data_IF_883326691589
#
_entry.id   IF_883326691589
#
_cell.length_a   1.000
_cell.length_b   1.000
_cell.length_c   1.000
_cell.angle_alpha   90.00
_cell.angle_beta   90.00
_cell.angle_gamma   90.00
#
_symmetry.space_group_name_H-M   'P 1'
#
loop_
_entity.id
_entity.type
_entity.pdbx_description
1 polymer ?
#
# COMPACT_ATOMS: atom_id res chain seq x y z
N UNK A 1 5.86 28.78 -54.75
CA UNK A 1 4.51 28.27 -54.32
C UNK A 1 4.69 26.72 -53.34
N UNK A 2 5.36 27.33 -52.24
CA UNK A 2 5.68 26.29 -51.86
C UNK A 2 4.71 25.93 -50.00
N UNK A 3 4.11 24.85 -50.08
CA UNK A 3 2.82 24.97 -49.06
C UNK A 3 3.18 24.89 -47.96
N UNK A 4 2.55 25.83 -46.97
CA UNK A 4 2.59 25.75 -45.48
C UNK A 4 2.10 24.82 -44.45
N UNK A 5 2.98 23.70 -44.08
CA UNK A 5 2.58 22.67 -43.31
C UNK A 5 1.57 22.70 -42.10
N UNK A 6 0.88 22.38 -42.06
CA UNK A 6 -0.21 23.48 -41.38
C UNK A 6 -0.55 22.20 -39.65
N UNK A 7 0.73 22.76 -38.86
CA UNK A 7 0.96 21.76 -37.70
C UNK A 7 0.25 21.57 -36.89
N UNK A 8 -0.70 22.22 -36.93
CA UNK A 8 -1.90 22.02 -36.02
C UNK A 8 -3.31 20.93 -36.50
N UNK A 9 -3.52 20.43 -37.78
CA UNK A 9 -4.53 19.76 -37.95
C UNK A 9 -3.98 18.20 -37.61
N UNK A 10 -2.42 17.98 -37.70
CA UNK A 10 -1.81 17.26 -37.32
C UNK A 10 -1.67 16.80 -35.98
N UNK A 11 -2.00 17.70 -35.12
CA UNK A 11 -2.13 17.23 -33.79
C UNK A 11 -3.31 16.75 -33.03
N UNK A 12 -4.32 17.50 -34.09
CA UNK A 12 -5.48 17.15 -33.81
C UNK A 12 -6.04 15.96 -34.04
N UNK A 13 -5.69 15.18 -34.61
CA UNK A 13 -5.25 14.06 -35.63
C UNK A 13 -5.11 13.20 -34.58
N UNK A 14 -3.86 13.43 -33.87
CA UNK A 14 -3.18 12.59 -33.08
C UNK A 14 -3.96 12.44 -31.82
N UNK A 15 -4.62 13.82 -31.39
CA UNK A 15 -5.38 13.88 -29.95
C UNK A 15 -6.55 12.71 -30.56
N UNK A 16 -7.32 12.52 -31.42
CA UNK A 16 -8.76 12.26 -32.04
C UNK A 16 -8.24 10.45 -31.84
N UNK A 17 -6.85 10.07 -32.75
CA UNK A 17 -6.35 8.73 -32.50
C UNK A 17 -6.39 8.44 -30.66
N UNK A 18 -6.24 8.73 -30.03
CA UNK A 18 -5.55 8.81 -28.76
C UNK A 18 -6.67 8.57 -28.22
N UNK A 19 -7.45 9.42 -28.32
CA UNK A 19 -8.90 9.62 -27.70
C UNK A 19 -9.94 8.08 -28.04
N UNK A 20 -10.24 7.61 -29.55
CA UNK A 20 -10.22 6.62 -30.14
C UNK A 20 -9.68 5.69 -29.90
N UNK A 21 -8.30 5.25 -29.41
CA UNK A 21 -7.99 4.19 -28.65
C UNK A 21 -8.24 4.05 -27.11
N UNK A 22 -8.79 4.92 -26.76
CA UNK A 22 -8.97 5.18 -25.11
C UNK A 22 -10.30 4.84 -25.06
N UNK A 23 -11.43 4.88 -25.91
CA UNK A 23 -12.72 4.16 -26.16
C UNK A 23 -13.12 2.88 -26.36
N UNK A 24 -11.70 2.01 -26.94
CA UNK A 24 -12.20 0.87 -27.56
C UNK A 24 -11.17 0.12 -26.54
N UNK A 25 -11.89 0.05 -25.49
CA UNK A 25 -10.74 -1.25 -24.46
C UNK A 25 -12.00 -2.29 -24.59
N UNK A 26 -12.20 -3.75 -25.36
CA UNK A 26 -12.77 -4.62 -25.48
C UNK A 26 -12.74 -5.33 -24.08
N UNK A 27 -14.00 -5.40 -23.49
CA UNK A 27 -14.17 -6.42 -22.05
C UNK A 27 -14.12 -7.40 -22.36
N UNK A 28 -12.31 -7.78 -22.13
CA UNK A 28 -11.77 -9.57 -22.06
C UNK A 28 -11.98 -9.50 -20.51
N UNK A 29 -12.00 -10.70 -19.86
CA UNK A 29 -12.26 -11.05 -19.21
C UNK A 29 -11.34 -12.00 -18.46
N UNK A 30 -9.74 -11.51 -18.12
CA UNK A 30 -8.72 -12.24 -17.62
C UNK A 30 -8.26 -11.21 -16.75
N UNK A 31 -8.57 -10.48 -15.88
CA UNK A 31 -8.13 -9.41 -14.90
C UNK A 31 -7.04 -10.68 -14.00
N UNK A 32 -5.99 -10.13 -13.77
CA UNK A 32 -4.96 -10.41 -12.64
C UNK A 32 -5.35 -9.62 -11.78
N UNK A 33 -6.12 -10.36 -10.56
CA UNK A 33 -6.66 -10.06 -9.84
C UNK A 33 -5.68 -9.49 -8.55
N UNK A 34 -5.49 -7.86 -8.89
CA UNK A 34 -4.87 -7.19 -8.60
C UNK A 34 -5.83 -6.77 -7.44
N UNK A 35 -5.99 -7.57 -6.03
CA UNK A 35 -6.52 -7.37 -4.89
C UNK A 35 -6.57 -6.17 -4.68
N UNK A 36 -7.67 -5.32 -4.65
CA UNK A 36 -8.19 -4.24 -4.19
C UNK A 36 -8.28 -3.85 -2.86
N UNK A 37 -7.04 -2.62 -2.55
CA UNK A 37 -6.82 -3.22 -1.40
C UNK A 37 -5.63 -2.39 -0.56
N UNK A 38 -5.20 -1.72 0.63
CA UNK A 38 -4.31 -1.61 1.35
C UNK A 38 -2.98 -1.91 0.98
N UNK A 39 -2.79 -2.93 -0.19
CA UNK A 39 -1.78 -4.10 -0.85
C UNK A 39 -1.36 -3.11 -2.22
N UNK A 40 -2.29 -2.38 -3.01
CA UNK A 40 -1.66 -1.57 -3.87
C UNK A 40 -0.46 -0.76 -3.76
N UNK A 41 -0.81 -0.10 -3.07
CA UNK A 41 0.19 0.77 -3.03
C UNK A 41 1.57 0.29 -2.41
N UNK A 42 1.55 -0.76 -1.97
CA UNK A 42 2.85 -1.93 -1.42
C UNK A 42 3.41 -2.44 -2.90
N UNK A 43 2.61 -2.86 -3.71
CA UNK A 43 2.98 -3.82 -5.17
C UNK A 43 3.73 -2.84 -5.72
N UNK A 44 3.02 -1.54 -6.16
CA UNK A 44 3.19 -0.82 -6.75
C UNK A 44 4.40 -0.08 -6.53
N UNK A 45 5.15 0.27 -5.60
CA UNK A 45 6.11 1.03 -4.80
C UNK A 45 7.43 0.04 -5.04
N UNK A 46 6.90 -1.82 -4.66
CA UNK A 46 7.86 -2.82 -4.81
C UNK A 46 8.39 -2.81 -6.02
N UNK A 47 7.20 -2.71 -7.17
CA UNK A 47 7.85 -2.76 -8.55
C UNK A 47 7.96 -1.52 -9.13
N UNK A 48 8.31 -0.41 -8.56
CA UNK A 48 9.04 0.74 -9.21
C UNK A 48 10.33 0.80 -8.77
N UNK A 49 11.28 -0.19 -7.79
CA UNK A 49 12.18 -0.13 -7.43
C UNK A 49 13.03 -1.80 -7.48
N UNK A 50 13.72 -1.98 -8.84
CA UNK A 50 14.24 -2.95 -8.90
C UNK A 50 15.16 -3.63 -7.74
N UNK A 51 15.80 -3.10 -7.32
CA UNK A 51 16.70 -3.54 -6.10
C UNK A 51 16.08 -3.99 -4.67
N UNK A 52 16.59 -4.90 -4.06
CA UNK A 52 16.16 -5.60 -2.95
C UNK A 52 16.74 -5.05 -1.84
N UNK A 53 17.03 -4.35 -1.90
CA UNK A 53 18.13 -3.45 -0.45
C UNK A 53 17.03 -2.18 -0.04
N UNK A 54 16.46 -1.77 -1.07
CA UNK A 54 15.41 -0.54 -1.41
C UNK A 54 14.29 -0.68 -1.05
N UNK A 55 13.64 -2.12 -1.66
CA UNK A 55 12.09 -2.46 -1.43
C UNK A 55 12.08 -2.82 0.37
N UNK A 56 12.81 -3.10 1.09
CA UNK A 56 12.37 -3.49 2.36
C UNK A 56 12.42 -1.72 2.86
N UNK A 57 13.55 -1.13 2.79
CA UNK A 57 13.64 0.94 3.08
C UNK A 57 11.83 1.15 3.28
N UNK A 58 11.49 0.65 1.68
CA UNK A 58 10.23 1.66 1.15
C UNK A 58 9.10 1.17 2.01
N UNK A 59 8.83 -0.44 2.28
CA UNK A 59 8.13 -0.81 3.62
C UNK A 59 7.77 -0.59 4.90
N UNK A 60 9.57 -0.47 5.48
CA UNK A 60 8.93 0.68 6.57
C UNK A 60 8.63 1.72 6.74
N UNK A 61 9.19 2.74 5.46
CA UNK A 61 8.40 4.41 5.12
C UNK A 61 6.93 4.20 5.59
N UNK A 62 6.53 3.45 4.62
CA UNK A 62 5.02 3.31 4.65
C UNK A 62 4.03 3.03 5.80
N UNK A 63 4.60 1.88 7.00
CA UNK A 63 4.39 2.09 8.34
C UNK A 63 4.59 3.16 9.02
N UNK A 64 5.61 4.26 8.70
CA UNK A 64 5.51 5.58 9.38
C UNK A 64 4.64 6.23 8.79
N UNK A 65 4.30 6.18 7.90
CA UNK A 65 3.12 6.82 7.58
C UNK A 65 1.57 6.43 7.88
N UNK A 66 1.62 5.52 8.18
CA UNK A 66 0.63 4.86 9.05
C UNK A 66 0.51 5.11 10.24
N UNK A 67 1.67 5.46 11.22
CA UNK A 67 2.13 5.56 12.40
C UNK A 67 1.88 7.17 12.72
N UNK A 68 2.06 8.20 11.48
CA UNK A 68 1.73 9.29 11.62
C UNK A 68 0.32 9.96 11.62
N UNK A 69 -0.43 8.63 10.63
CA UNK A 69 -1.77 8.88 10.32
C UNK A 69 -2.65 8.72 12.34
N UNK A 70 -2.08 7.98 12.61
CA UNK A 70 -2.27 7.48 13.79
C UNK A 70 -2.50 9.00 15.31
N UNK A 71 -0.84 9.16 14.90
CA UNK A 71 -1.32 10.74 15.81
C UNK A 71 -1.81 11.63 15.77
N UNK A 72 -2.05 11.91 14.19
CA UNK A 72 -2.75 13.04 13.67
C UNK A 72 -4.31 13.13 14.43
N UNK A 73 -4.90 11.48 14.34
CA UNK A 73 -6.46 11.66 14.80
C UNK A 73 -6.97 12.45 15.73
N UNK A 74 -6.39 11.46 16.61
CA UNK A 74 -6.65 12.25 17.88
C UNK A 74 -6.27 13.75 18.51
N UNK A 75 -5.12 14.14 18.12
CA UNK A 75 -4.42 15.73 18.16
C UNK A 75 -5.52 16.56 17.39
N UNK A 76 -5.98 16.02 15.66
CA UNK A 76 -7.04 16.65 15.10
C UNK A 76 -8.73 16.35 16.03
N UNK A 77 -8.71 15.08 16.95
CA UNK A 77 -10.04 15.32 17.80
C UNK A 77 -9.74 16.18 19.15
N UNK A 78 -8.77 16.18 19.49
CA UNK A 78 -8.31 17.72 20.17
C UNK A 78 -8.60 18.97 20.29
N UNK A 79 -8.17 19.25 18.98
CA UNK A 79 -8.24 20.67 18.04
C UNK A 79 -9.77 21.23 18.16
N UNK A 80 -10.31 20.11 17.67
CA UNK A 80 -12.19 20.03 17.38
C UNK A 80 -12.87 20.27 18.37
N UNK A 81 -12.71 19.25 19.38
CA UNK A 81 -13.26 19.23 20.85
C UNK A 81 -13.09 20.01 21.71
N UNK A 82 -12.21 20.18 22.13
CA UNK A 82 -11.54 21.25 23.20
C UNK A 82 -11.11 22.12 22.71
N UNK A 83 -10.77 22.65 21.38
CA UNK A 83 -10.29 23.99 20.99
C UNK A 83 -11.45 24.92 20.48
N UNK A 84 -12.54 24.08 19.25
CA UNK A 84 -13.21 25.04 18.81
C UNK A 84 -14.38 24.76 19.13
N UNK A 85 -14.74 23.91 19.95
CA UNK A 85 -16.30 23.40 20.75
C UNK A 85 -16.67 23.15 19.21
N UNK A 86 -16.71 22.70 18.51
CA UNK A 86 -17.37 21.95 17.23
C UNK A 86 -17.88 20.46 17.35
N UNK A 87 -19.38 20.63 16.57
CA UNK A 87 -19.54 19.08 16.52
C UNK A 87 -19.18 17.78 15.83
N UNK A 88 -19.48 16.38 16.18
CA UNK A 88 -18.64 15.56 15.50
C UNK A 88 -18.65 15.76 13.58
N UNK A 89 -19.40 16.00 13.01
CA UNK A 89 -19.64 16.13 11.53
C UNK A 89 -18.07 17.26 11.04
N UNK A 90 -17.84 18.16 11.93
CA UNK A 90 -16.75 18.69 11.19
C UNK A 90 -15.41 18.22 11.60
N UNK A 91 -15.41 17.29 12.16
CA UNK A 91 -14.06 16.31 12.94
C UNK A 91 -14.10 15.22 11.54
N UNK A 92 -15.47 14.54 11.11
CA UNK A 92 -15.18 13.39 9.92
C UNK A 92 -14.76 14.63 8.81
N UNK A 93 -15.74 15.63 8.28
CA UNK A 93 -15.03 16.71 7.48
C UNK A 93 -13.44 17.01 7.17
N UNK A 94 -13.47 17.16 8.28
CA UNK A 94 -11.24 17.38 8.87
C UNK A 94 -10.83 16.18 8.03
N UNK A 95 -11.36 14.90 8.66
CA UNK A 95 -10.71 13.72 8.74
C UNK A 95 -10.65 13.08 7.37
N UNK A 96 -11.97 13.41 6.84
CA UNK A 96 -11.94 13.52 4.63
C UNK A 96 -10.93 14.17 4.01
N UNK A 97 -10.63 15.10 4.27
CA UNK A 97 -9.34 15.72 3.43
C UNK A 97 -8.74 15.59 2.78
N UNK A 98 -7.66 14.46 4.14
CA UNK A 98 -6.34 14.25 3.57
C UNK A 98 -6.67 12.72 2.35
N UNK A 99 -7.95 12.09 2.74
CA UNK A 99 -8.34 11.19 1.61
C UNK A 99 -8.06 11.75 0.19
N UNK A 100 -9.39 12.72 0.29
CA UNK A 100 -9.67 13.27 -1.02
C UNK A 100 -8.71 14.00 -1.98
N UNK A 101 -7.58 14.28 -0.91
CA UNK A 101 -5.90 14.84 -1.30
C UNK A 101 -5.30 14.06 -1.72
N UNK A 102 -5.51 12.75 -1.15
CA UNK A 102 -4.64 11.26 -1.53
C UNK A 102 -5.20 10.83 -3.16
N UNK A 103 -6.73 10.99 -3.04
CA UNK A 103 -7.58 10.69 -4.27
C UNK A 103 -7.27 11.27 -5.49
N UNK A 104 -6.99 12.50 -5.39
CA UNK A 104 -6.58 13.79 -6.29
C UNK A 104 -5.14 13.52 -7.00
N UNK A 105 -3.98 13.50 -6.05
CA UNK A 105 -2.88 13.11 -6.30
C UNK A 105 -2.79 11.35 -7.14
N UNK A 106 -3.45 10.37 -6.35
CA UNK A 106 -3.12 9.10 -6.82
C UNK A 106 -3.91 9.06 -8.31
N UNK A 107 -4.25 9.95 -8.62
CA UNK A 107 -5.33 10.04 -9.81
C UNK A 107 -4.58 10.63 -11.34
N UNK A 108 -3.93 11.70 -10.65
CA UNK A 108 -2.94 12.79 -11.59
C UNK A 108 -1.67 12.42 -11.63
N UNK A 109 -0.80 12.03 -10.44
CA UNK A 109 0.67 11.31 -10.29
C UNK A 109 0.81 9.71 -10.42
N UNK A 110 0.49 8.68 -9.89
CA UNK A 110 0.23 7.43 -9.82
C UNK A 110 -0.16 7.31 -10.82
N UNK A 111 1.21 6.65 -11.95
CA UNK A 111 1.11 5.81 -13.15
C UNK A 111 1.22 4.53 -12.79
N UNK A 112 0.33 3.55 -13.72
CA UNK A 112 -0.32 2.04 -13.63
C UNK A 112 1.24 1.68 -13.91
N UNK A 113 1.50 0.46 -12.91
CA UNK A 113 2.45 -0.59 -12.84
C UNK A 113 3.12 -1.23 -14.51
N UNK A 114 4.27 -1.11 -14.77
CA UNK A 114 4.82 -1.58 -15.93
C UNK A 114 4.68 -2.58 -16.62
N UNK A 115 4.69 -3.35 -15.34
CA UNK A 115 4.47 -5.14 -15.34
C UNK A 115 3.06 -5.18 -15.78
N UNK A 116 1.74 -4.77 -15.23
CA UNK A 116 0.80 -4.96 -15.24
C UNK A 116 0.69 -4.36 -17.34
N UNK A 117 1.02 -3.21 -17.37
CA UNK A 117 0.64 -2.51 -18.97
C UNK A 117 1.30 -3.30 -19.62
N UNK A 118 3.20 -4.31 -19.44
CA UNK A 118 3.04 -5.45 -20.49
C UNK A 118 2.32 -6.63 -20.29
N UNK A 119 2.09 -7.10 -19.22
CA UNK A 119 0.90 -7.98 -19.10
C UNK A 119 -0.23 -8.04 -19.83
N UNK A 120 -0.75 -6.63 -19.93
CA UNK A 120 -1.94 -6.64 -20.95
C UNK A 120 -2.30 -6.41 -22.05
N UNK A 121 -1.01 -5.83 -22.79
CA UNK A 121 -0.25 -5.78 -24.30
C UNK A 121 -0.14 -6.71 -24.95
N UNK A 122 0.57 -7.89 -23.86
CA UNK A 122 0.66 -9.12 -24.84
C UNK A 122 -0.61 -10.19 -24.81
N UNK A 123 -1.91 -9.80 -24.38
CA UNK A 123 -3.29 -10.46 -24.61
C UNK A 123 -3.76 -10.09 -25.55
N UNK A 124 -3.03 -8.84 -26.12
CA UNK A 124 -3.85 -7.87 -27.71
C UNK A 124 -3.18 -8.62 -28.59
N UNK A 125 -1.75 -8.71 -28.53
CA UNK A 125 -0.54 -8.86 -30.07
C UNK A 125 -0.51 -10.47 -30.28
N UNK A 126 -0.75 -10.87 -29.47
CA UNK A 126 -0.65 -12.63 -30.26
C UNK A 126 -1.25 -13.22 -30.92
N UNK A 127 -1.54 -12.13 -31.85
CA UNK A 127 -2.07 -12.53 -33.45
C UNK A 127 -1.02 -11.97 -33.90
N UNK A 128 -0.09 -11.19 -33.86
CA UNK A 128 1.27 -10.64 -34.42
C UNK A 128 2.56 -10.56 -34.05
N UNK A 129 2.93 -10.76 -33.01
CA UNK A 129 4.37 -10.99 -32.65
C UNK A 129 5.09 -12.35 -33.20
N UNK A 130 5.21 -12.68 -34.05
CA UNK A 130 6.14 -13.51 -35.09
C UNK A 130 7.76 -12.53 -35.20
N UNK A 131 7.92 -11.70 -35.18
CA UNK A 131 8.76 -10.43 -35.75
C UNK A 131 9.32 -10.02 -35.07
N UNK A 132 9.61 -9.73 -34.09
CA UNK A 132 10.13 -9.05 -32.55
C UNK A 132 10.77 -9.58 -31.92
N UNK A 133 11.45 -10.56 -32.22
CA UNK A 133 12.49 -11.48 -31.73
C UNK A 133 14.18 -10.78 -30.64
N UNK A 134 13.85 -9.51 -30.09
CA UNK A 134 15.40 -8.77 -29.25
C UNK A 134 14.51 -8.83 -28.20
N UNK A 135 13.44 -8.65 -27.52
CA UNK A 135 13.40 -8.85 -26.10
C UNK A 135 13.17 -9.95 -25.28
N UNK A 136 13.58 -11.04 -25.69
CA UNK A 136 13.30 -12.47 -24.42
C UNK A 136 13.84 -12.60 -23.47
N UNK A 137 14.28 -11.30 -22.74
CA UNK A 137 15.09 -11.62 -21.50
C UNK A 137 14.27 -11.40 -20.81
N UNK A 138 13.32 -10.99 -20.79
CA UNK A 138 12.06 -10.13 -19.80
C UNK A 138 11.16 -11.19 -20.00
N UNK A 139 10.86 -12.25 -21.27
CA UNK A 139 9.70 -12.79 -21.02
C UNK A 139 9.94 -14.00 -20.44
N UNK A 140 10.95 -14.49 -20.03
CA UNK A 140 11.74 -15.52 -19.39
C UNK A 140 10.82 -15.14 -17.61
N UNK A 141 10.96 -14.19 -17.08
CA UNK A 141 10.94 -14.10 -15.78
C UNK A 141 9.40 -14.23 -15.52
N UNK A 142 8.18 -13.62 -16.07
CA UNK A 142 7.12 -13.94 -16.15
C UNK A 142 6.77 -15.58 -16.42
N UNK A 143 7.01 -16.13 -16.94
CA UNK A 143 7.04 -18.04 -17.15
C UNK A 143 8.12 -18.32 -15.46
N UNK A 144 9.08 -18.01 -15.37
CA UNK A 144 9.97 -18.38 -14.16
C UNK A 144 9.26 -18.02 -12.86
N UNK A 145 8.30 -17.14 -12.50
CA UNK A 145 7.16 -16.55 -11.82
C UNK A 145 6.06 -17.71 -11.18
N UNK A 146 5.40 -17.74 -12.73
CA UNK A 146 4.17 -18.88 -12.48
C UNK A 146 4.57 -20.40 -11.89
N UNK A 147 6.04 -20.42 -12.87
CA UNK A 147 6.32 -22.37 -12.45
C UNK A 147 7.05 -22.23 -11.00
N UNK A 148 7.53 -21.33 -10.55
CA UNK A 148 8.01 -21.07 -9.40
C UNK A 148 7.09 -20.80 -7.82
N UNK A 149 6.06 -20.24 -8.38
CA UNK A 149 4.75 -19.95 -7.56
C UNK A 149 4.02 -21.23 -7.10
N UNK A 150 3.94 -22.42 -8.31
CA UNK A 150 3.18 -23.63 -7.67
C UNK A 150 4.59 -24.43 -6.96
N UNK A 151 5.97 -24.30 -7.11
CA UNK A 151 6.68 -24.86 -6.80
C UNK A 151 6.95 -25.03 -4.74
N UNK A 152 7.00 -23.34 -5.13
CA UNK A 152 6.88 -22.76 -3.02
C UNK A 152 5.49 -23.34 -2.46
N UNK A 153 4.16 -24.04 -3.66
CA UNK A 153 3.30 -24.77 -2.40
C UNK A 153 3.46 -25.82 -2.51
N UNK A 154 4.71 -26.68 -3.38
CA UNK A 154 4.54 -28.38 -3.56
C UNK A 154 5.58 -28.60 -3.03
N UNK A 155 6.85 -28.17 -3.22
CA UNK A 155 8.29 -28.80 -2.79
C UNK A 155 8.29 -28.49 -1.23
N UNK A 156 8.63 -27.38 -0.86
CA UNK A 156 9.36 -26.84 0.29
C UNK A 156 8.69 -25.41 1.22
N UNK A 157 7.99 -25.00 0.39
CA UNK A 157 6.86 -23.68 1.21
C UNK A 157 5.57 -23.55 1.79
N UNK A 158 5.36 -24.80 2.08
CA UNK A 158 3.53 -24.60 2.56
C UNK A 158 3.92 -24.22 4.24
N UNK A 159 5.24 -24.67 4.94
CA UNK A 159 5.30 -24.22 6.42
C UNK A 159 5.74 -22.73 6.32
N UNK A 160 6.18 -21.94 5.69
CA UNK A 160 6.83 -20.78 5.61
C UNK A 160 5.68 -20.52 5.34
N UNK A 161 4.74 -20.68 4.60
CA UNK A 161 2.91 -19.90 4.35
C UNK A 161 2.29 -19.87 5.37
N UNK A 162 2.15 -20.94 6.23
CA UNK A 162 1.88 -21.51 7.53
C UNK A 162 1.82 -20.62 8.00
N UNK A 163 3.17 -20.75 8.65
CA UNK A 163 4.00 -19.71 9.97
C UNK A 163 3.92 -18.26 9.20
N UNK A 164 3.86 -17.74 8.23
CA UNK A 164 3.44 -16.42 8.06
C UNK A 164 2.26 -16.16 8.39
N UNK A 165 1.13 -16.95 7.75
CA UNK A 165 -0.34 -16.81 8.18
C UNK A 165 -0.72 -16.83 9.72
N UNK A 166 0.11 -17.62 10.52
CA UNK A 166 -0.18 -17.39 11.89
C UNK A 166 0.19 -16.34 12.55
N UNK A 167 1.52 -15.80 12.14
CA UNK A 167 2.15 -14.27 12.27
C UNK A 167 1.03 -13.24 11.82
N UNK A 168 1.13 -13.24 10.91
CA UNK A 168 -0.30 -11.67 10.41
C UNK A 168 -1.62 -11.94 11.14
N UNK A 169 -1.90 -12.97 11.03
CA UNK A 169 -3.52 -13.44 12.36
C UNK A 169 -2.92 -13.33 13.24
N UNK A 170 -1.65 -13.29 14.45
CA UNK A 170 -1.73 -12.96 15.33
C UNK A 170 -1.81 -11.72 15.77
N UNK A 171 -0.82 -11.25 14.82
CA UNK A 171 -0.24 -9.51 14.89
C UNK A 171 -1.84 -8.60 14.43
N UNK A 172 -2.97 -9.19 13.98
CA UNK A 172 -3.78 -8.54 13.41
C UNK A 172 -5.12 -8.90 14.60
N UNK A 173 -5.01 -9.96 15.40
CA UNK A 173 -6.07 -9.79 16.25
C UNK A 173 -5.98 -9.46 17.55
N UNK A 174 -4.40 -9.11 17.83
CA UNK A 174 -3.50 -8.36 18.61
C UNK A 174 -3.74 -6.90 18.57
N UNK A 175 -3.74 -6.02 17.33
CA UNK A 175 -3.93 -4.65 17.30
C UNK A 175 -5.02 -4.40 17.21
N UNK A 176 -6.19 -5.22 16.70
CA UNK A 176 -7.55 -4.70 16.66
C UNK A 176 -7.99 -5.06 17.90
N UNK A 177 -7.78 -6.19 18.68
CA UNK A 177 -8.21 -5.95 19.99
C UNK A 177 -7.58 -5.15 20.64
N UNK A 178 -6.53 -4.87 21.20
CA UNK A 178 -6.34 -3.26 21.72
C UNK A 178 -7.04 -2.56 21.68
N UNK A 179 -6.90 -1.98 19.91
CA UNK A 179 -7.86 -0.67 19.42
C UNK A 179 -9.34 -1.10 20.53
N UNK A 180 -9.84 -1.93 20.05
CA UNK A 180 -11.31 -2.36 20.68
C UNK A 180 -11.36 -1.72 22.48
N UNK A 181 -10.57 -2.45 23.09
CA UNK A 181 -10.38 -2.01 24.61
C UNK A 181 -9.75 -0.94 25.04
N UNK A 182 -9.21 -0.27 24.01
CA UNK A 182 -8.53 1.18 24.39
C UNK A 182 -9.80 1.92 24.13
N UNK A 183 -10.73 1.92 23.67
CA UNK A 183 -12.13 2.75 23.68
C UNK A 183 -12.72 2.59 24.99
N UNK A 184 -12.85 1.44 25.34
CA UNK A 184 -13.49 1.36 26.68
C UNK A 184 -12.67 1.91 27.93
N UNK A 185 -10.94 1.91 28.09
CA UNK A 185 -10.05 2.34 28.58
C UNK A 185 -10.41 3.83 28.67
N UNK A 186 -10.42 4.54 27.29
CA UNK A 186 -10.89 6.24 27.67
C UNK A 186 -11.80 6.62 27.43
N UNK A 187 -13.12 5.58 28.28
CA UNK A 187 -14.41 6.00 28.28
C UNK A 187 -14.17 5.97 30.16
N UNK A 188 -14.20 7.61 30.60
CA UNK A 188 -14.19 7.43 32.17
C UNK A 188 -15.35 8.57 32.39
N UNK A 189 -15.74 8.32 34.01
CA UNK A 189 -17.15 8.96 34.42
C UNK A 189 -17.30 9.97 34.09
N UNK A 190 -16.10 10.85 33.82
CA UNK A 190 -16.33 12.34 33.38
C UNK A 190 -16.24 12.68 32.41
N UNK A 191 -15.93 11.58 31.12
CA UNK A 191 -15.56 11.76 29.74
C UNK A 191 -14.95 11.22 29.13
N UNK A 192 -14.36 11.93 27.95
CA UNK A 192 -13.56 10.79 27.08
C UNK A 192 -11.62 11.51 27.32
N UNK A 193 -11.14 10.62 27.47
CA UNK A 193 -9.57 11.39 28.21
C UNK A 193 -8.75 11.85 27.12
N UNK A 194 -8.74 12.82 26.36
CA UNK A 194 -7.88 13.11 25.45
C UNK A 194 -6.28 12.85 25.03
N UNK A 195 -5.93 13.06 26.44
CA UNK A 195 -4.44 12.98 26.80
C UNK A 195 -4.17 11.40 27.00
N UNK A 196 -5.05 10.67 27.37
CA UNK A 196 -4.49 8.87 27.16
C UNK A 196 -4.60 8.36 25.78
N UNK A 197 -5.44 9.11 25.20
CA UNK A 197 -5.56 8.71 23.33
C UNK A 197 -4.17 9.58 22.19
N UNK A 198 -3.81 10.39 22.99
CA UNK A 198 -2.54 11.32 22.21
C UNK A 198 -0.97 10.20 22.65
N UNK A 199 -1.28 10.77 23.90
CA UNK A 199 -0.11 9.62 24.57
C UNK A 199 -0.16 7.95 23.77
N UNK A 200 -1.03 7.50 23.92
CA UNK A 200 -1.24 5.88 23.50
C UNK A 200 -1.00 5.93 21.69
N UNK A 201 -1.14 6.84 20.77
CA UNK A 201 -0.63 6.75 19.45
C UNK A 201 0.60 7.39 19.60
N UNK A 202 1.05 8.51 20.42
CA UNK A 202 2.82 8.20 20.53
C UNK A 202 3.35 7.36 20.67
N UNK A 203 2.63 6.67 21.80
CA UNK A 203 3.41 5.45 22.04
C UNK A 203 4.03 4.60 20.77
N UNK A 204 2.96 4.65 19.67
CA UNK A 204 3.04 3.40 18.33
C UNK A 204 3.68 4.31 17.35
N UNK A 205 4.08 5.66 17.48
CA UNK A 205 5.31 6.43 16.36
C UNK A 205 6.47 6.11 16.83
N UNK A 206 6.72 5.78 18.38
CA UNK A 206 8.11 5.51 18.92
C UNK A 206 8.31 4.12 18.85
N UNK A 207 7.32 3.02 18.96
CA UNK A 207 7.60 1.67 18.99
C UNK A 207 7.54 1.26 17.36
N UNK A 208 6.99 2.06 16.50
CA UNK A 208 7.77 1.60 14.97
C UNK A 208 9.03 2.20 14.88
N UNK A 209 9.32 3.47 15.39
CA UNK A 209 10.48 4.22 14.73
C UNK A 209 11.41 3.10 15.72
N UNK A 210 11.20 2.60 16.60
CA UNK A 210 12.39 2.08 17.82
C UNK A 210 12.61 0.60 16.92
N UNK A 211 11.60 -0.28 16.38
CA UNK A 211 11.41 -1.10 15.57
C UNK A 211 12.21 -1.55 14.48
N UNK A 212 12.08 -0.20 13.64
CA UNK A 212 12.84 0.31 12.41
C UNK A 212 14.47 0.12 12.64
N UNK A 213 14.69 0.77 13.73
CA UNK A 213 16.00 1.02 13.98
C UNK A 213 16.66 -0.32 14.46
N UNK A 214 16.12 -0.85 15.15
CA UNK A 214 16.34 -2.20 15.90
C UNK A 214 16.55 -3.36 15.04
N UNK A 215 15.54 -3.83 13.72
CA UNK A 215 15.46 -4.56 12.62
C UNK A 215 16.50 -4.23 12.33
N UNK A 216 17.29 -3.04 11.43
CA UNK A 216 17.87 -2.47 10.57
C UNK A 216 19.42 -2.84 11.58
N UNK A 217 19.72 -3.31 12.65
CA UNK A 217 20.78 -3.12 13.46
C UNK A 217 21.22 -4.75 14.04
N UNK A 218 19.98 -5.30 14.28
CA UNK A 218 19.96 -6.86 14.95
C UNK A 218 19.69 -8.18 14.11
N UNK A 219 18.91 -7.68 13.03
CA UNK A 219 17.95 -8.18 12.09
C UNK A 219 17.07 -8.78 12.31
N UNK A 220 16.18 -9.07 11.10
CA UNK A 220 14.73 -9.06 11.36
C UNK A 220 13.79 -10.03 12.05
N UNK A 221 14.38 -11.26 12.31
CA UNK A 221 13.99 -12.43 12.28
C UNK A 221 14.08 -12.30 14.01
N UNK A 222 15.21 -11.75 14.48
CA UNK A 222 15.49 -11.92 16.25
C UNK A 222 14.66 -10.33 16.91
N UNK A 223 14.43 -9.53 15.97
CA UNK A 223 13.53 -8.12 16.37
C UNK A 223 11.88 -8.91 16.18
N UNK A 224 11.59 -9.51 15.59
CA UNK A 224 10.27 -10.53 15.61
C UNK A 224 9.76 -10.72 16.67
N UNK A 225 10.77 -11.80 17.19
CA UNK A 225 10.30 -12.72 18.05
C UNK A 225 10.34 -11.82 19.92
N UNK A 226 11.22 -10.73 19.80
CA UNK A 226 11.72 -10.01 21.01
C UNK A 226 10.34 -9.37 21.10
N UNK A 227 9.77 -8.73 19.81
CA UNK A 227 8.47 -7.61 19.78
C UNK A 227 7.19 -8.22 20.13
N UNK A 228 7.10 -9.80 19.96
CA UNK A 228 5.60 -10.98 20.23
C UNK A 228 5.94 -10.81 21.46
N UNK A 229 6.89 -11.60 22.09
CA UNK A 229 7.71 -11.87 23.49
C UNK A 229 7.03 -10.78 24.37
N UNK A 230 7.37 -9.69 24.28
CA UNK A 230 7.49 -8.49 24.98
C UNK A 230 6.01 -8.26 25.06
N UNK A 231 5.40 -8.43 24.19
CA UNK A 231 3.73 -7.91 23.60
C UNK A 231 3.14 -9.04 24.73
N UNK A 232 3.36 -10.24 24.71
CA UNK A 232 2.89 -11.36 25.40
C UNK A 232 2.85 -11.17 26.88
N UNK A 233 3.86 -10.80 27.30
CA UNK A 233 4.11 -10.51 28.51
C UNK A 233 3.11 -9.09 29.34
N UNK A 234 3.13 -8.03 28.47
CA UNK A 234 2.45 -7.22 28.86
C UNK A 234 0.60 -7.11 28.89
N UNK A 235 0.56 -7.81 27.57
CA UNK A 235 -1.04 -8.60 27.72
C UNK A 235 -1.38 -9.55 28.66
N UNK A 236 -0.37 -10.05 29.79
CA UNK A 236 -0.89 -10.89 30.79
C UNK A 236 -1.14 -9.80 32.30
N UNK A 237 -0.88 -8.64 31.93
CA UNK A 237 -1.02 -7.68 33.26
C UNK A 237 -2.46 -6.94 33.09
#
# INVERSE_FOLDING_TARGET
MRLRANTTSDRLAQFDLLFATLTHTPKHTHTPQLVGGFTIPFDILSESHSSSLHRASLVVQINYFWALGAILVPLLEYLNFVLLNKTWRTFVIICSLPSLFALIIGYFVVRESEIWLKTQHKTTDESTISSLSSHSTILNSSSLISEKANEIITSLGWYQTISLWIIWFSKSFSYYGMVIVTSRIFSSDDGWDYRRSFFSCGSEVVGTWMTGVLADRVGRIPTMMWSFLLAGVFLLR
#
